data_IF_164080010524
#
_entry.id   IF_164080010524
#
_cell.length_a   1.000
_cell.length_b   1.000
_cell.length_c   1.000
_cell.angle_alpha   90.00
_cell.angle_beta   90.00
_cell.angle_gamma   90.00
#
_symmetry.space_group_name_H-M   'P 1'
#
loop_
_entity.id
_entity.type
_entity.pdbx_description
1 polymer ?
#
# COMPACT_ATOMS: atom_id res chain seq x y z
N UNK A 1 -10.85 -2.70 -30.54
CA UNK A 1 -10.44 -4.24 -29.91
C UNK A 1 -12.26 -4.64 -29.86
N UNK A 2 -11.82 -5.48 -30.65
CA UNK A 2 -13.15 -6.31 -31.01
C UNK A 2 -13.82 -7.54 -29.74
N UNK A 3 -14.88 -8.32 -29.78
CA UNK A 3 -15.68 -8.90 -28.81
C UNK A 3 -14.74 -10.07 -28.22
N UNK A 4 -13.00 -10.66 -29.06
CA UNK A 4 -12.42 -10.95 -28.55
C UNK A 4 -11.04 -10.86 -27.38
N UNK A 5 -10.90 -9.53 -27.17
CA UNK A 5 -10.41 -9.70 -26.24
C UNK A 5 -11.66 -8.63 -25.46
N UNK A 6 -12.16 -8.59 -25.16
CA UNK A 6 -12.98 -9.42 -24.30
C UNK A 6 -13.46 -10.29 -23.57
N UNK A 7 -13.28 -11.45 -24.11
CA UNK A 7 -13.27 -13.02 -23.94
C UNK A 7 -11.80 -12.83 -23.35
N UNK A 8 -10.84 -12.86 -23.83
CA UNK A 8 -9.21 -13.12 -23.04
C UNK A 8 -8.92 -12.28 -22.21
N UNK A 9 -9.47 -10.61 -21.93
CA UNK A 9 -8.89 -10.23 -20.63
C UNK A 9 -10.72 -9.68 -20.12
N UNK A 10 -11.68 -10.69 -20.05
CA UNK A 10 -12.99 -10.79 -19.16
C UNK A 10 -12.56 -10.10 -17.71
N UNK A 11 -13.20 -9.60 -17.09
CA UNK A 11 -13.67 -8.95 -16.06
C UNK A 11 -12.78 -9.99 -14.88
N UNK A 12 -11.64 -9.97 -14.44
CA UNK A 12 -11.05 -10.73 -13.74
C UNK A 12 -11.03 -9.63 -12.45
N UNK A 13 -10.93 -10.60 -11.59
CA UNK A 13 -11.09 -9.74 -9.99
C UNK A 13 -10.07 -8.87 -9.73
N UNK A 14 -10.41 -7.78 -9.01
CA UNK A 14 -9.39 -6.76 -8.49
C UNK A 14 -9.34 -6.58 -7.38
N UNK A 15 -8.64 -6.31 -6.52
CA UNK A 15 -8.31 -6.24 -5.38
C UNK A 15 -8.25 -4.67 -5.01
N UNK A 16 -8.23 -3.83 -4.09
CA UNK A 16 -7.91 -2.10 -4.34
C UNK A 16 -8.27 -2.20 -2.55
N UNK A 17 -7.62 -2.34 -1.85
CA UNK A 17 -7.73 -1.51 -0.73
C UNK A 17 -6.76 -0.41 0.06
N UNK A 18 -6.91 0.08 1.49
CA UNK A 18 -5.76 0.79 1.85
C UNK A 18 -5.10 1.21 1.42
N UNK A 19 -5.73 2.11 0.63
CA UNK A 19 -4.89 3.01 0.09
C UNK A 19 -5.49 4.83 0.62
N UNK A 20 -3.95 5.61 0.34
CA UNK A 20 -4.88 6.99 1.16
C UNK A 20 -4.20 7.94 -0.12
N UNK A 21 -5.47 8.50 -0.79
CA UNK A 21 -5.67 9.66 -1.82
C UNK A 21 -5.92 11.40 -1.01
N UNK A 22 -4.89 12.10 -1.56
CA UNK A 22 -4.55 13.18 -1.49
C UNK A 22 -4.65 14.28 -2.60
N UNK A 23 -4.68 15.88 -1.91
CA UNK A 23 -4.25 16.50 -2.75
C UNK A 23 -5.47 16.27 -4.36
N UNK A 24 -6.71 15.49 -4.16
CA UNK A 24 -7.60 16.16 -5.47
C UNK A 24 -7.36 14.28 -6.22
N UNK A 25 -6.70 13.66 -5.79
CA UNK A 25 -6.18 12.77 -6.77
C UNK A 25 -7.49 11.66 -6.81
N UNK A 26 -7.47 10.82 -7.69
CA UNK A 26 -8.57 10.15 -8.16
C UNK A 26 -8.85 8.64 -7.32
N UNK A 27 -9.75 8.44 -7.05
CA UNK A 27 -9.35 7.28 -5.89
C UNK A 27 -10.38 6.68 -7.05
N UNK A 28 -10.15 4.93 -6.49
CA UNK A 28 -9.84 3.75 -7.41
C UNK A 28 -11.82 3.55 -7.14
N UNK A 29 -12.72 3.48 -8.30
CA UNK A 29 -14.04 3.14 -8.18
C UNK A 29 -14.39 2.11 -7.20
N UNK A 30 -13.37 0.74 -7.05
CA UNK A 30 -13.63 -0.45 -6.77
C UNK A 30 -13.59 -0.30 -5.37
N UNK A 31 -12.68 0.37 -4.94
CA UNK A 31 -12.08 0.32 -3.31
C UNK A 31 -12.92 0.65 -2.57
N UNK A 32 -13.54 0.15 -1.24
CA UNK A 32 -14.26 0.81 -0.56
C UNK A 32 -13.74 0.82 0.81
N UNK A 33 -12.17 0.44 1.46
CA UNK A 33 -11.41 0.65 2.38
C UNK A 33 -10.95 1.85 2.07
N UNK A 34 -10.72 3.04 1.87
CA UNK A 34 -9.95 4.31 1.40
C UNK A 34 -10.07 5.42 2.51
N UNK A 35 -8.91 6.35 2.32
CA UNK A 35 -9.02 7.07 2.86
C UNK A 35 -9.09 8.21 1.76
N UNK A 36 -9.64 9.42 1.82
CA UNK A 36 -9.91 9.86 0.84
C UNK A 36 -9.75 11.47 1.33
N UNK A 37 -8.55 12.78 1.21
CA UNK A 37 -8.75 13.74 1.70
C UNK A 37 -8.65 15.05 0.83
N UNK A 38 -9.55 15.34 0.06
CA UNK A 38 -8.99 16.66 -0.90
C UNK A 38 -8.80 17.91 -0.92
N UNK A 39 -8.96 18.20 0.58
CA UNK A 39 -8.67 19.40 1.57
C UNK A 39 -7.00 19.43 1.82
N UNK A 40 -6.97 18.51 2.84
CA UNK A 40 -5.29 18.56 2.85
C UNK A 40 -3.80 18.69 2.01
N UNK A 41 -3.23 19.60 1.92
CA UNK A 41 -2.24 20.03 1.17
C UNK A 41 -0.83 18.80 2.00
N UNK A 42 -0.60 18.36 1.03
CA UNK A 42 0.62 16.84 1.28
C UNK A 42 1.53 17.60 0.49
N UNK A 43 3.09 17.31 1.38
CA UNK A 43 4.43 17.67 0.74
C UNK A 43 4.88 16.14 1.09
N UNK A 44 6.21 16.50 0.10
CA UNK A 44 7.15 15.17 -0.03
C UNK A 44 8.43 15.58 -0.53
N UNK A 45 9.17 15.71 0.11
CA UNK A 45 10.76 16.58 -0.36
C UNK A 45 11.61 15.06 -0.17
N UNK A 46 12.21 14.58 -1.33
CA UNK A 46 13.56 13.74 -1.01
C UNK A 46 14.75 15.26 -1.13
N UNK A 47 15.28 14.59 0.25
CA UNK A 47 16.82 15.92 0.54
C UNK A 47 17.85 14.93 0.77
N UNK A 48 18.99 15.36 -0.45
CA UNK A 48 20.64 14.87 -0.04
C UNK A 48 20.93 15.83 0.58
N UNK A 49 21.83 15.10 1.83
CA UNK A 49 22.73 15.42 2.15
C UNK A 49 23.82 14.70 2.84
N UNK A 50 25.13 15.57 2.19
CA UNK A 50 26.57 14.06 2.49
C UNK A 50 26.39 13.03 1.73
N UNK A 51 26.09 12.49 0.49
CA UNK A 51 25.86 11.61 0.43
C UNK A 51 24.95 10.59 1.36
N UNK A 52 24.07 11.38 1.80
CA UNK A 52 22.24 10.37 2.37
C UNK A 52 21.24 11.39 1.88
N UNK A 53 20.46 10.26 1.67
CA UNK A 53 19.03 10.73 1.27
C UNK A 53 17.73 10.61 2.19
N UNK A 54 17.10 11.64 2.41
CA UNK A 54 16.15 11.55 3.18
C UNK A 54 14.73 11.39 2.72
N UNK A 55 13.83 11.18 3.45
CA UNK A 55 12.40 11.77 3.01
C UNK A 55 11.60 12.43 4.26
N UNK A 56 11.35 13.88 3.77
CA UNK A 56 10.53 14.49 4.00
C UNK A 56 8.95 15.07 4.03
N UNK A 57 8.52 14.54 4.75
CA UNK A 57 6.82 14.92 4.36
C UNK A 57 6.05 15.08 5.66
N UNK A 58 4.81 15.32 5.53
CA UNK A 58 3.11 15.46 6.09
C UNK A 58 2.25 14.30 6.27
N UNK A 59 2.80 13.76 5.37
CA UNK A 59 1.56 12.96 4.92
C UNK A 59 0.89 12.25 6.55
N UNK A 60 1.73 11.26 7.21
CA UNK A 60 1.66 10.23 7.76
C UNK A 60 0.88 11.24 9.32
N UNK A 61 0.62 12.47 9.74
CA UNK A 61 0.01 13.41 10.56
C UNK A 61 -1.37 13.25 9.62
N UNK A 62 -1.59 13.32 8.56
CA UNK A 62 -2.95 13.00 7.59
C UNK A 62 -3.37 12.15 7.53
N UNK A 63 -2.84 10.54 7.63
CA UNK A 63 -3.48 9.51 8.03
C UNK A 63 -4.71 9.84 8.76
N UNK A 64 -4.24 10.05 9.67
CA UNK A 64 -4.92 9.77 11.29
C UNK A 64 -5.25 8.91 11.84
N UNK A 65 -5.92 8.36 11.89
CA UNK A 65 -6.69 6.95 12.47
C UNK A 65 -6.73 5.98 11.32
N UNK A 66 -6.46 6.25 10.26
CA UNK A 66 -6.98 5.38 9.10
C UNK A 66 -5.50 4.03 8.97
N UNK A 67 -6.23 2.83 8.70
CA UNK A 67 -5.37 1.78 9.36
C UNK A 67 -5.88 0.90 8.26
N UNK A 68 -5.30 -0.15 8.02
CA UNK A 68 -6.01 -1.53 7.05
C UNK A 68 -4.44 -2.77 7.75
N UNK A 69 -5.20 -3.92 7.24
CA UNK A 69 -4.57 -5.61 7.83
C UNK A 69 -3.64 -5.23 6.38
N UNK A 70 -2.65 -5.97 7.72
CA UNK A 70 -1.28 -6.91 6.31
C UNK A 70 -1.37 -7.74 5.59
N UNK A 71 -0.69 -7.43 3.73
CA UNK A 71 -1.29 -8.73 3.48
C UNK A 71 -0.13 -9.85 3.69
N UNK A 72 -1.02 -10.58 3.94
CA UNK A 72 -0.66 -11.99 3.81
C UNK A 72 -1.35 -13.42 3.27
N UNK A 73 -0.76 -14.66 3.08
CA UNK A 73 -1.07 -15.70 2.34
C UNK A 73 -2.78 -15.84 2.65
N UNK A 74 -3.19 -16.16 3.58
CA UNK A 74 -4.82 -15.74 3.99
C UNK A 74 -5.39 -14.78 3.25
N UNK A 75 -4.78 -13.29 3.58
CA UNK A 75 -5.85 -12.08 2.79
C UNK A 75 -5.55 -12.15 1.36
N UNK A 76 -4.62 -12.81 0.92
CA UNK A 76 -4.66 -12.55 -0.72
C UNK A 76 -5.53 -13.77 -1.37
N UNK A 77 -5.72 -14.67 -0.42
CA UNK A 77 -6.88 -15.62 -1.15
C UNK A 77 -6.11 -16.97 -1.72
N UNK A 78 -6.72 -16.90 -2.88
CA UNK A 78 -6.93 -17.74 -4.04
C UNK A 78 -5.97 -16.96 -5.57
N UNK A 79 -5.37 -17.78 -6.13
CA UNK A 79 -5.23 -17.32 -7.53
C UNK A 79 -6.15 -18.06 -8.74
N UNK A 80 -6.75 -16.76 -9.63
CA UNK A 80 -8.01 -17.16 -9.76
C UNK A 80 -8.32 -18.18 -10.66
N UNK A 81 -7.59 -19.03 -11.41
CA UNK A 81 -7.64 -19.63 -12.27
C UNK A 81 -7.18 -21.01 -11.53
N UNK A 82 -5.76 -20.95 -11.13
CA UNK A 82 -5.38 -22.12 -10.54
C UNK A 82 -5.88 -22.51 -9.25
N UNK A 83 -6.67 -21.70 -8.63
CA UNK A 83 -7.04 -21.68 -7.06
C UNK A 83 -6.06 -21.94 -6.37
N UNK A 84 -4.94 -22.01 -6.17
CA UNK A 84 -3.71 -22.18 -5.57
C UNK A 84 -3.30 -20.90 -5.06
N UNK A 85 -3.46 -21.09 -3.45
CA UNK A 85 -3.01 -20.28 -2.56
C UNK A 85 -1.39 -19.08 -2.90
N UNK A 86 -1.14 -17.68 -2.35
CA UNK A 86 -0.15 -17.24 -2.27
C UNK A 86 0.81 -17.72 -1.49
N UNK A 87 1.78 -17.82 -2.14
CA UNK A 87 3.12 -18.64 -0.56
C UNK A 87 4.72 -18.06 -1.30
N UNK A 88 5.12 -18.16 -0.43
CA UNK A 88 7.04 -18.11 -0.89
C UNK A 88 7.37 -19.24 -1.15
N UNK A 89 8.51 -19.25 -1.82
CA UNK A 89 8.85 -20.37 -2.90
C UNK A 89 9.26 -21.78 -2.05
N UNK A 90 9.46 -21.53 -0.98
CA UNK A 90 9.44 -22.97 0.13
C UNK A 90 8.36 -23.29 1.02
N UNK A 91 6.97 -22.63 0.18
CA UNK A 91 5.72 -23.02 0.98
C UNK A 91 5.50 -22.60 1.72
N UNK A 92 6.40 -21.50 2.54
CA UNK A 92 5.68 -20.90 3.65
C UNK A 92 4.86 -19.69 3.08
N UNK A 93 3.90 -19.04 4.51
CA UNK A 93 3.21 -18.09 4.22
C UNK A 93 3.54 -17.19 4.13
N UNK A 94 3.72 -15.84 2.82
CA UNK A 94 3.58 -14.91 2.48
C UNK A 94 2.84 -13.83 3.99
N UNK A 95 3.93 -12.95 4.63
CA UNK A 95 3.52 -12.01 5.39
C UNK A 95 4.47 -10.89 5.44
N UNK A 96 3.51 -9.93 5.01
CA UNK A 96 4.19 -8.20 4.89
C UNK A 96 4.45 -7.41 6.00
N UNK A 97 4.55 -7.86 7.25
CA UNK A 97 4.72 -7.66 8.39
C UNK A 97 5.41 -6.44 9.13
N UNK A 98 6.70 -6.12 8.14
CA UNK A 98 7.96 -5.03 8.30
C UNK A 98 7.66 -4.37 6.83
N UNK A 99 8.46 -2.91 7.86
CA UNK A 99 8.55 -2.16 7.05
C UNK A 99 9.67 -1.91 6.39
N UNK A 100 9.90 -0.63 5.46
CA UNK A 100 11.11 -0.44 4.76
C UNK A 100 12.90 -0.45 5.82
N UNK A 101 12.35 -0.44 7.24
CA UNK A 101 13.58 -0.36 8.10
C UNK A 101 13.61 -1.65 8.71
N UNK A 102 13.19 -2.50 8.68
CA UNK A 102 12.80 -4.11 8.79
C UNK A 102 12.14 -3.98 10.18
N UNK A 103 11.10 -2.93 10.43
CA UNK A 103 10.51 -2.63 12.12
C UNK A 103 9.43 -3.76 11.75
N UNK A 104 9.04 -4.31 13.13
CA UNK A 104 7.06 -4.91 12.88
C UNK A 104 6.05 -3.82 12.45
N UNK A 105 5.67 -4.51 11.93
CA UNK A 105 4.38 -3.37 11.56
C UNK A 105 2.82 -3.71 12.38
N UNK A 106 2.73 -5.19 12.91
CA UNK A 106 1.48 -5.58 13.90
C UNK A 106 0.35 -5.83 12.68
N UNK A 107 -0.38 -6.66 12.86
CA UNK A 107 -1.73 -6.60 12.38
C UNK A 107 -2.42 -5.70 11.20
N UNK A 108 -2.87 -4.06 11.94
CA UNK A 108 -3.29 -2.95 11.97
C UNK A 108 -1.98 -2.04 11.19
N UNK A 109 -1.83 -1.74 9.95
CA UNK A 109 -0.64 -1.08 9.29
C UNK A 109 -1.54 0.57 8.93
N UNK A 110 -0.39 1.59 8.77
CA UNK A 110 -0.89 2.79 7.73
C UNK A 110 -0.57 2.26 6.58
N UNK A 111 -0.92 2.91 5.69
CA UNK A 111 -0.21 3.13 4.35
C UNK A 111 1.15 3.64 4.18
N UNK A 112 1.42 2.55 2.76
CA UNK A 112 3.08 3.69 3.12
C UNK A 112 3.71 2.37 3.68
N UNK A 113 5.70 2.70 3.09
CA UNK A 113 6.59 1.73 3.85
C UNK A 113 6.95 1.85 5.24
N UNK A 114 6.28 2.58 5.88
CA UNK A 114 7.17 2.79 7.21
C UNK A 114 6.11 2.50 8.67
N UNK A 115 6.86 1.64 9.50
CA UNK A 115 5.57 1.37 10.39
C UNK A 115 4.96 2.54 11.53
N UNK A 116 5.39 3.94 11.36
CA UNK A 116 5.54 4.80 12.48
C UNK A 116 4.80 6.12 11.67
N UNK A 117 3.54 5.91 12.39
CA UNK A 117 2.62 7.42 11.76
C UNK A 117 3.42 8.85 11.96
N UNK A 118 4.89 9.26 12.28
CA UNK A 118 5.20 10.47 12.44
C UNK A 118 5.43 11.14 11.47
N UNK A 119 5.52 12.54 11.01
CA UNK A 119 5.87 13.61 9.86
C UNK A 119 7.41 13.66 10.82
N UNK A 120 8.22 12.91 10.94
CA UNK A 120 9.42 13.07 10.86
C UNK A 120 10.61 12.62 9.87
N UNK A 121 11.59 13.24 9.42
CA UNK A 121 12.64 13.50 8.56
C UNK A 121 12.89 12.24 8.72
N UNK A 122 13.09 11.17 7.72
CA UNK A 122 13.89 9.64 7.58
C UNK A 122 14.75 9.57 6.92
N UNK A 123 15.95 8.69 7.64
CA UNK A 123 17.11 8.86 6.74
C UNK A 123 16.78 7.47 6.12
N UNK A 124 16.82 7.60 3.90
CA UNK A 124 16.65 6.30 3.91
C UNK A 124 17.59 5.46 3.48
N UNK A 125 19.06 6.46 3.28
CA UNK A 125 20.06 5.65 3.40
C UNK A 125 21.51 6.60 3.12
#
# INVERSE_FOLDING_TARGET
MGALAKVHFGHLPVWVEGNAYFGGATVCKHEQHKLSDKRSKVTIELVEKDGKYSLKTNVYTKLKDFRDGIICTETLGKAFEPEQRFENPDGTDIVFDRDYFGNHRGTETIPGPFASAEDVEKILY
#
